data_IF_686781272921
#
_entry.id   IF_686781272921
#
_cell.length_a   1.000
_cell.length_b   1.000
_cell.length_c   1.000
_cell.angle_alpha   90.00
_cell.angle_beta   90.00
_cell.angle_gamma   90.00
#
_symmetry.space_group_name_H-M   'P 1'
#
loop_
_entity.id
_entity.type
_entity.pdbx_description
1 polymer ?
#
# COMPACT_ATOMS: atom_id res chain seq x y z
N UNK A 1 18.67 -24.35 -14.92
CA UNK A 1 18.64 -24.23 -13.31
C UNK A 1 17.42 -23.34 -13.42
N UNK A 2 16.27 -24.01 -12.49
CA UNK A 2 15.24 -23.39 -12.03
C UNK A 2 15.78 -21.65 -11.02
N UNK A 3 15.44 -20.94 -11.36
CA UNK A 3 15.15 -19.89 -9.99
C UNK A 3 13.98 -19.95 -9.58
N UNK A 4 14.35 -20.23 -8.02
CA UNK A 4 13.22 -19.85 -7.44
C UNK A 4 13.08 -18.62 -6.73
N UNK A 5 11.59 -17.91 -6.66
CA UNK A 5 11.37 -16.57 -5.74
C UNK A 5 10.65 -16.89 -5.11
N UNK A 6 10.78 -17.32 -3.91
CA UNK A 6 10.05 -17.76 -2.85
C UNK A 6 9.00 -16.16 -2.33
N UNK A 7 9.46 -14.96 -2.74
CA UNK A 7 8.89 -14.29 -2.42
C UNK A 7 9.10 -13.06 -3.59
N UNK A 8 8.67 -12.53 -4.21
CA UNK A 8 8.95 -11.13 -4.90
C UNK A 8 7.85 -10.06 -3.90
N UNK A 9 9.33 -9.15 -3.52
CA UNK A 9 8.65 -7.53 -3.50
C UNK A 9 8.69 -6.68 -4.36
N UNK A 10 7.36 -6.38 -4.16
CA UNK A 10 6.83 -4.81 -5.11
C UNK A 10 8.00 -3.70 -5.46
N UNK A 11 8.16 -3.70 -6.20
CA UNK A 11 8.94 -2.53 -6.71
C UNK A 11 8.73 -1.32 -7.27
N UNK A 12 8.31 -0.01 -6.50
CA UNK A 12 7.56 1.72 -6.47
C UNK A 12 8.69 2.41 -7.09
N UNK A 13 8.29 2.85 -7.63
CA UNK A 13 9.18 4.08 -7.97
C UNK A 13 9.44 5.35 -6.79
N UNK A 14 10.41 5.26 -6.38
CA UNK A 14 10.98 6.45 -5.48
C UNK A 14 10.11 7.47 -5.82
N UNK A 15 9.44 8.56 -5.03
CA UNK A 15 9.06 9.92 -5.15
C UNK A 15 9.26 10.39 -4.00
N UNK A 16 9.97 11.55 -4.06
CA UNK A 16 10.23 12.00 -2.21
C UNK A 16 9.51 12.97 -1.77
N UNK A 17 8.20 12.91 -1.11
CA UNK A 17 7.15 13.68 -1.19
C UNK A 17 7.25 13.74 0.64
N UNK A 18 6.82 15.17 1.50
CA UNK A 18 6.67 15.05 2.47
C UNK A 18 5.29 15.13 2.85
N UNK A 19 4.65 14.89 4.07
CA UNK A 19 3.57 14.34 4.51
C UNK A 19 2.12 15.04 4.20
N UNK A 20 2.63 16.60 4.23
CA UNK A 20 1.45 17.72 3.01
C UNK A 20 1.49 17.26 1.53
N UNK A 21 2.79 16.91 1.11
CA UNK A 21 2.31 16.55 -0.19
C UNK A 21 1.62 15.34 -0.68
N UNK A 22 1.83 14.06 0.37
CA UNK A 22 1.42 13.04 0.52
C UNK A 22 -0.21 13.40 0.57
N UNK A 23 -0.93 14.13 1.37
CA UNK A 23 -2.52 14.52 1.97
C UNK A 23 -2.70 15.37 0.70
N UNK A 24 -1.98 16.15 -0.31
CA UNK A 24 -2.37 16.60 -1.55
C UNK A 24 -3.40 15.66 -2.37
N UNK A 25 -4.81 16.41 -2.96
CA UNK A 25 -5.59 15.48 -3.69
C UNK A 25 -4.89 15.32 -4.78
N UNK A 26 -4.00 15.93 -5.31
CA UNK A 26 -3.81 15.63 -6.53
C UNK A 26 -2.62 14.36 -6.97
N UNK A 27 -2.35 13.73 -5.55
CA UNK A 27 -1.53 12.47 -5.19
C UNK A 27 -2.62 11.59 -4.89
N UNK A 28 -3.77 11.37 -4.78
CA UNK A 28 -4.88 10.35 -4.56
C UNK A 28 -4.72 9.40 -5.65
N UNK A 29 -4.78 9.59 -7.03
CA UNK A 29 -5.10 8.62 -7.85
C UNK A 29 -3.44 7.82 -8.36
N UNK A 30 -2.14 8.54 -7.79
CA UNK A 30 -1.21 7.75 -7.40
C UNK A 30 -0.67 6.46 -6.26
N UNK A 31 -1.47 7.21 -4.72
CA UNK A 31 -1.46 6.48 -3.87
C UNK A 31 -2.49 5.32 -4.13
N UNK A 32 -3.89 4.87 -5.15
CA UNK A 32 -4.03 4.25 -5.33
C UNK A 32 -3.57 3.03 -6.12
N UNK A 33 -3.02 3.75 -7.29
CA UNK A 33 -2.44 2.95 -8.36
C UNK A 33 -0.83 1.98 -7.42
N UNK A 34 -0.15 2.79 -6.84
CA UNK A 34 0.78 2.12 -6.20
C UNK A 34 -0.06 0.70 -5.27
N UNK A 35 -1.54 1.54 -4.39
CA UNK A 35 -1.93 0.20 -3.89
C UNK A 35 -2.11 -1.15 -4.42
N UNK A 36 -2.31 -0.76 -5.75
CA UNK A 36 -3.23 -1.83 -6.73
C UNK A 36 -2.14 -2.68 -7.15
N UNK A 37 -0.76 -1.93 -7.58
CA UNK A 37 0.24 -2.66 -7.98
C UNK A 37 0.92 -3.48 -7.03
N UNK A 38 0.82 -3.09 -5.27
CA UNK A 38 1.74 -3.95 -4.51
C UNK A 38 0.33 -5.15 -4.21
N UNK A 39 -0.63 -4.88 -4.28
CA UNK A 39 -1.41 -6.23 -4.16
C UNK A 39 -1.31 -6.86 -5.31
N UNK A 40 -1.53 -6.67 -6.35
CA UNK A 40 -1.22 -7.18 -7.29
C UNK A 40 0.40 -8.39 -7.17
N UNK A 41 1.03 -7.38 -7.15
CA UNK A 41 2.68 -8.27 -6.67
C UNK A 41 2.59 -9.12 -5.03
N UNK A 42 2.38 -8.97 -4.08
CA UNK A 42 2.11 -9.05 -2.89
C UNK A 42 1.45 -9.53 -2.36
N UNK A 43 -0.20 -9.61 -3.14
CA UNK A 43 -0.90 -10.60 -2.35
C UNK A 43 -0.76 -12.26 -1.88
N UNK A 44 -1.70 -12.68 -1.13
CA UNK A 44 -2.17 -11.82 0.06
C UNK A 44 -1.25 -10.93 1.28
N UNK A 45 -1.78 -9.82 1.16
CA UNK A 45 -0.50 -8.63 1.54
C UNK A 45 -1.72 -8.03 2.70
N UNK A 46 -1.55 -7.48 4.33
CA UNK A 46 -1.72 -6.82 5.75
C UNK A 46 -2.08 -5.73 4.67
N UNK A 47 -3.50 -4.87 5.10
CA UNK A 47 -3.66 -3.87 5.02
C UNK A 47 -1.74 -2.77 5.95
N UNK A 48 -1.60 -2.92 6.69
CA UNK A 48 -0.53 -2.40 7.52
C UNK A 48 0.94 -2.59 6.45
N UNK A 49 1.09 -3.62 6.25
CA UNK A 49 1.85 -3.67 5.62
C UNK A 49 1.76 -3.07 4.03
N UNK A 50 1.25 -3.09 3.27
CA UNK A 50 0.53 -2.46 2.07
C UNK A 50 0.64 -1.25 2.12
N UNK A 51 0.04 0.13 3.46
CA UNK A 51 0.21 0.72 3.76
C UNK A 51 2.27 1.26 3.88
N UNK A 52 2.44 0.73 4.35
CA UNK A 52 4.26 0.76 4.97
C UNK A 52 5.23 1.04 3.20
N UNK A 53 4.25 0.13 2.40
CA UNK A 53 4.99 -0.34 1.07
C UNK A 53 5.12 0.99 0.61
N UNK A 54 3.84 1.45 0.28
CA UNK A 54 3.62 3.10 -0.42
C UNK A 54 4.14 3.73 0.26
N UNK A 55 3.97 4.23 1.45
CA UNK A 55 4.57 5.28 1.90
C UNK A 55 5.91 5.49 1.84
N UNK A 56 6.41 4.18 2.04
CA UNK A 56 8.27 4.53 1.86
C UNK A 56 8.36 4.77 0.55
N UNK A 57 7.92 4.10 -0.43
CA UNK A 57 7.67 4.61 -1.88
C UNK A 57 8.22 6.23 -2.28
N UNK A 58 7.49 7.02 -1.31
CA UNK A 58 7.24 8.37 -1.22
C UNK A 58 8.39 9.32 -0.22
N UNK A 59 8.94 7.74 0.25
CA UNK A 59 10.12 8.62 1.22
C UNK A 59 10.02 8.98 3.08
N UNK A 60 8.70 8.19 3.22
CA UNK A 60 8.33 8.32 4.66
C UNK A 60 8.45 6.96 5.10
N UNK A 61 8.24 6.81 6.42
CA UNK A 61 8.37 6.19 7.19
C UNK A 61 8.01 5.18 7.96
N UNK A 62 7.14 5.96 8.29
CA UNK A 62 5.49 5.65 9.12
C UNK A 62 4.08 6.33 8.93
N UNK A 63 3.29 5.29 9.28
CA UNK A 63 1.55 6.01 8.48
C UNK A 63 1.57 6.90 9.92
N UNK A 64 1.29 8.09 9.39
CA UNK A 64 0.69 8.60 11.00
C UNK A 64 -0.40 8.78 10.73
N UNK A 65 -1.36 9.64 12.05
CA UNK A 65 -2.47 9.60 11.98
C UNK A 65 -3.29 10.70 10.96
N UNK A 66 -2.62 11.18 10.12
CA UNK A 66 -3.22 12.44 9.03
C UNK A 66 -3.21 11.05 7.80
N UNK A 67 -1.98 10.49 7.80
CA UNK A 67 -2.22 9.82 6.16
C UNK A 67 -2.96 8.67 6.61
N UNK A 68 -3.43 7.88 7.62
CA UNK A 68 -3.88 7.17 7.85
C UNK A 68 -5.62 6.84 7.44
N UNK A 69 -5.93 7.85 7.93
CA UNK A 69 -7.82 7.85 7.07
C UNK A 69 -7.33 8.05 5.75
N UNK A 70 -6.54 8.74 5.16
CA UNK A 70 -6.29 8.92 3.90
C UNK A 70 -6.60 8.19 3.32
N UNK A 71 -5.44 6.71 3.34
CA UNK A 71 -5.21 5.65 2.99
C UNK A 71 -6.11 4.62 3.04
N UNK A 72 -6.99 4.67 3.96
CA UNK A 72 -8.46 3.99 4.46
C UNK A 72 -9.22 4.13 3.42
N UNK A 73 -9.28 5.71 3.19
CA UNK A 73 -10.61 6.22 2.08
C UNK A 73 -10.35 5.36 1.27
N UNK A 74 -8.86 5.80 0.47
CA UNK A 74 -8.37 5.34 -0.60
C UNK A 74 -8.87 3.81 -1.26
N UNK A 75 -7.96 3.04 0.32
CA UNK A 75 -8.23 1.72 -0.03
C UNK A 75 -9.51 0.97 0.04
N UNK A 76 -10.66 1.39 0.42
CA UNK A 76 -11.93 1.30 0.12
C UNK A 76 -12.43 1.77 -1.17
N UNK A 77 -11.59 1.99 -2.05
CA UNK A 77 -12.30 2.33 -3.51
C UNK A 77 -11.68 1.27 -4.31
N UNK A 78 -10.46 0.17 -3.39
CA UNK A 78 -10.21 -0.95 -4.49
C UNK A 78 -11.14 -2.21 -4.16
N UNK A 79 -10.88 -2.77 -5.80
CA UNK A 79 -11.54 -3.65 -6.32
C UNK A 79 -10.98 -5.21 -5.89
N UNK A 80 -10.63 -5.55 -4.83
CA UNK A 80 -9.81 -6.25 -4.36
C UNK A 80 -10.47 -7.74 -3.00
N UNK A 81 -10.79 -8.71 -2.95
CA UNK A 81 -11.11 -9.62 -2.28
C UNK A 81 -10.49 -9.36 -0.85
N UNK A 82 -11.38 -8.91 0.08
CA UNK A 82 -10.58 -8.39 2.05
C UNK A 82 -10.91 -9.53 2.88
N UNK A 83 -9.77 -9.85 3.72
CA UNK A 83 -10.45 -10.73 4.42
C UNK A 83 -10.06 -10.30 5.98
N UNK A 84 -10.38 -10.25 7.17
CA UNK A 84 -10.07 -9.74 8.56
C UNK A 84 -9.45 -10.84 9.01
N UNK A 85 -8.16 -10.48 9.64
CA UNK A 85 -7.53 -12.04 10.72
C UNK A 85 -7.79 -11.89 12.07
N UNK A 86 -7.80 -12.53 12.80
CA UNK A 86 -8.17 -12.28 14.44
C UNK A 86 -7.81 -11.61 14.92
N UNK A 87 -6.65 -10.33 14.65
CA UNK A 87 -6.18 -9.37 15.38
C UNK A 87 -6.98 -8.10 14.81
N UNK A 88 -7.65 -8.09 14.22
CA UNK A 88 -8.88 -7.50 13.14
C UNK A 88 -7.71 -6.84 11.99
N UNK A 89 -6.68 -6.74 11.53
CA UNK A 89 -6.14 -6.04 10.20
C UNK A 89 -6.82 -6.95 9.27
N UNK A 90 -6.82 -6.22 8.06
CA UNK A 90 -7.77 -6.35 6.51
C UNK A 90 -6.46 -6.90 5.98
N UNK A 91 -6.43 -8.12 5.34
CA UNK A 91 -5.53 -8.65 4.33
C UNK A 91 -6.61 -8.58 2.94
N UNK A 92 -5.46 -7.91 1.80
CA UNK A 92 -5.80 -8.11 0.42
C UNK A 92 -5.46 -9.10 -0.24
N UNK A 93 -5.82 -9.47 -1.20
CA UNK A 93 -5.96 -10.94 -1.82
C UNK A 93 -6.20 -10.37 -3.59
N UNK A 94 -5.51 -11.24 -4.39
CA UNK A 94 -5.56 -10.48 -5.84
C UNK A 94 -6.23 -11.35 -6.39
#
# INVERSE_FOLDING_TARGET
MIQMKPYVKVELTFIALDSNGLLSQANNGEIRERMEKTIEMEAPIRRSLLYKRVINSFGLVKVGSRISPLFDSIAQTLDYPTTEDSDGDTAFHN
#
